data_IF_980220828809
#
_entry.id   IF_980220828809
#
_cell.length_a   1.000
_cell.length_b   1.000
_cell.length_c   1.000
_cell.angle_alpha   90.00
_cell.angle_beta   90.00
_cell.angle_gamma   90.00
#
_symmetry.space_group_name_H-M   'P 1'
#
loop_
_entity.id
_entity.type
_entity.pdbx_description
1 polymer ?
#
# COMPACT_ATOMS: atom_id res chain seq x y z
N UNK A 1 -7.81 -6.46 3.15
CA UNK A 1 -6.79 -7.37 2.98
C UNK A 1 -5.62 -6.88 3.25
N UNK A 2 -4.94 -7.50 4.61
CA UNK A 2 -3.43 -7.22 4.92
C UNK A 2 -2.72 -7.50 4.02
N UNK A 3 -2.27 -6.43 3.42
CA UNK A 3 -1.12 -5.94 2.32
C UNK A 3 0.29 -6.26 3.47
N UNK A 4 1.30 -7.42 2.77
CA UNK A 4 2.59 -8.33 2.79
C UNK A 4 3.81 -7.33 2.83
N UNK A 5 4.08 -7.27 4.31
CA UNK A 5 5.09 -6.18 4.41
C UNK A 5 6.58 -6.98 3.18
N UNK A 6 7.02 -6.62 2.64
CA UNK A 6 7.75 -6.33 1.66
C UNK A 6 9.33 -6.65 2.64
N UNK A 7 9.50 -5.79 3.08
CA UNK A 7 10.71 -5.75 4.08
C UNK A 7 10.29 -4.67 5.43
N UNK A 8 10.80 -5.31 6.44
CA UNK A 8 10.26 -4.40 7.69
C UNK A 8 12.10 -4.73 8.63
N UNK A 9 12.48 -3.60 9.11
CA UNK A 9 13.27 -2.21 10.23
C UNK A 9 13.40 -2.32 10.89
N UNK A 10 14.55 -2.51 11.98
CA UNK A 10 14.67 -1.28 13.00
C UNK A 10 15.57 0.04 12.35
N UNK A 11 14.78 1.10 12.80
CA UNK A 11 15.10 2.22 12.34
C UNK A 11 15.73 3.18 13.61
N UNK A 12 16.38 4.00 13.61
CA UNK A 12 16.14 5.71 14.96
C UNK A 12 16.00 6.71 13.91
N UNK A 13 14.77 6.89 14.60
CA UNK A 13 14.11 8.35 13.96
C UNK A 13 13.69 9.59 14.96
N UNK A 14 14.73 10.95 15.13
CA UNK A 14 14.94 11.46 16.11
C UNK A 14 14.90 11.07 17.44
N UNK A 15 15.85 10.18 17.68
CA UNK A 15 16.71 9.83 18.86
C UNK A 15 15.70 8.45 19.89
N UNK A 16 14.64 7.57 18.38
CA UNK A 16 13.67 6.86 19.16
C UNK A 16 13.77 5.67 18.18
N UNK A 17 13.42 4.74 18.84
CA UNK A 17 13.77 3.35 17.88
C UNK A 17 12.45 3.58 17.51
N UNK A 18 12.20 3.23 16.43
CA UNK A 18 11.19 2.88 14.69
C UNK A 18 11.00 1.73 14.56
N UNK A 19 9.93 0.77 14.81
CA UNK A 19 9.92 -0.31 13.78
C UNK A 19 9.39 0.23 12.38
N UNK A 20 9.72 -0.66 11.07
CA UNK A 20 9.26 0.65 9.94
C UNK A 20 9.13 -0.94 9.06
N UNK A 21 8.08 -0.76 8.69
CA UNK A 21 7.41 -1.64 7.33
C UNK A 21 7.43 -1.23 5.97
N UNK A 22 8.29 -1.48 5.40
CA UNK A 22 7.54 -1.44 3.61
C UNK A 22 6.89 -2.12 2.94
N UNK A 23 5.89 -1.46 2.55
CA UNK A 23 4.60 -2.53 1.63
C UNK A 23 4.74 -1.82 0.36
N UNK A 24 3.85 -2.16 -0.47
CA UNK A 24 4.15 -1.64 -1.62
C UNK A 24 3.43 -0.25 -2.05
N UNK A 25 2.57 -0.36 -1.26
CA UNK A 25 1.45 0.60 -1.37
C UNK A 25 2.46 1.85 -0.79
N UNK A 26 2.72 1.61 0.66
CA UNK A 26 3.38 2.18 1.68
C UNK A 26 4.45 2.14 2.82
N UNK A 27 4.94 2.85 3.60
CA UNK A 27 5.87 2.61 4.26
C UNK A 27 5.05 3.55 5.32
N UNK A 28 5.02 2.18 6.46
CA UNK A 28 4.14 2.15 8.15
C UNK A 28 6.03 2.37 9.14
N UNK A 29 5.39 3.08 9.93
CA UNK A 29 6.56 3.13 11.20
C UNK A 29 5.71 3.30 12.23
N UNK A 30 6.15 2.82 13.71
CA UNK A 30 5.68 2.92 14.70
C UNK A 30 7.04 2.94 15.80
N UNK A 31 6.62 4.43 15.68
CA UNK A 31 7.65 5.03 17.16
C UNK A 31 7.44 4.46 18.55
N UNK A 32 8.37 4.03 19.29
CA UNK A 32 8.78 3.79 21.13
C UNK A 32 8.05 4.74 21.59
N UNK A 33 6.92 4.77 22.58
CA UNK A 33 6.48 5.71 23.60
C UNK A 33 7.26 5.59 24.49
N UNK A 34 8.45 6.00 24.23
CA UNK A 34 9.84 6.93 25.18
C UNK A 34 9.88 8.12 25.76
N UNK A 35 9.21 7.37 27.08
CA UNK A 35 9.08 8.35 28.54
C UNK A 35 11.01 7.80 28.20
N UNK A 36 11.51 9.63 28.65
CA UNK A 36 12.67 8.51 29.23
C UNK A 36 13.05 8.95 30.59
N UNK A 37 13.70 7.14 31.58
CA UNK A 37 13.36 7.03 32.45
C UNK A 37 14.33 7.99 33.49
N UNK A 38 14.70 8.65 32.59
CA UNK A 38 15.75 9.73 33.42
C UNK A 38 14.64 10.83 33.93
N UNK A 39 13.82 11.44 32.73
CA UNK A 39 13.08 12.46 33.16
C UNK A 39 12.17 12.52 34.27
N UNK A 40 11.72 10.76 34.36
CA UNK A 40 10.80 10.92 35.62
C UNK A 40 11.12 10.47 36.42
N UNK A 41 12.72 10.14 36.96
CA UNK A 41 13.17 10.25 38.05
C UNK A 41 14.04 11.73 38.21
N UNK A 42 13.88 12.48 38.11
CA UNK A 42 14.27 13.99 38.03
C UNK A 42 13.32 14.79 38.63
N UNK A 43 12.06 14.65 37.27
CA UNK A 43 10.64 15.10 38.21
C UNK A 43 10.28 14.76 39.50
N UNK A 44 10.38 13.06 39.89
CA UNK A 44 10.05 13.05 41.20
C UNK A 44 10.98 13.04 41.96
N UNK A 45 12.37 13.39 42.37
CA UNK A 45 13.56 14.28 43.11
C UNK A 45 13.27 15.47 43.39
N UNK A 46 11.87 16.19 42.94
CA UNK A 46 12.39 17.98 42.77
C UNK A 46 11.12 18.03 42.89
N UNK A 47 9.84 17.37 43.35
CA UNK A 47 8.66 17.45 43.68
C UNK A 47 7.90 18.09 42.55
N UNK A 48 7.73 17.31 41.14
CA UNK A 48 7.39 17.71 40.31
C UNK A 48 7.71 19.48 39.56
N UNK A 49 8.63 20.13 40.46
CA UNK A 49 8.60 21.07 39.62
C UNK A 49 9.61 21.13 38.37
N UNK A 50 10.22 20.27 37.98
CA UNK A 50 10.94 19.79 36.97
C UNK A 50 10.74 19.13 36.07
N UNK A 51 9.54 18.63 36.35
CA UNK A 51 8.67 18.30 35.02
C UNK A 51 8.13 19.38 34.23
N UNK A 52 7.87 20.76 34.58
CA UNK A 52 7.25 21.58 33.63
C UNK A 52 8.58 22.46 33.39
N UNK A 53 9.75 22.91 34.22
CA UNK A 53 10.92 23.64 33.67
C UNK A 53 11.51 23.03 32.40
N UNK A 54 11.20 21.51 32.46
CA UNK A 54 11.99 21.15 31.09
C UNK A 54 11.47 20.92 29.79
N UNK A 55 10.27 21.52 29.49
CA UNK A 55 9.61 21.53 28.28
C UNK A 55 9.18 20.63 27.39
N UNK A 56 8.72 19.41 28.26
CA UNK A 56 8.18 18.30 27.77
C UNK A 56 7.15 17.72 27.22
N UNK A 57 7.05 18.42 26.00
CA UNK A 57 5.84 17.81 24.99
C UNK A 57 6.17 16.50 25.05
N UNK A 58 5.27 16.17 25.04
CA UNK A 58 4.60 14.35 25.17
C UNK A 58 4.96 14.04 23.69
N UNK A 59 6.10 13.51 23.23
CA UNK A 59 6.64 13.09 21.91
C UNK A 59 5.09 12.05 21.38
N UNK A 60 4.38 12.16 20.08
CA UNK A 60 3.39 11.74 19.37
C UNK A 60 4.13 10.11 19.58
N UNK A 61 3.67 9.12 20.40
CA UNK A 61 3.65 7.79 20.21
C UNK A 61 2.45 7.36 19.00
N UNK A 62 2.89 7.79 17.89
CA UNK A 62 2.12 7.75 16.74
C UNK A 62 2.45 6.52 15.94
N UNK A 63 1.64 5.34 15.23
CA UNK A 63 2.37 4.98 13.95
C UNK A 63 2.10 6.16 12.53
N UNK A 64 2.89 6.16 11.96
CA UNK A 64 3.22 7.07 10.81
C UNK A 64 2.96 6.14 9.70
N UNK A 65 2.72 6.58 8.62
CA UNK A 65 3.02 6.19 7.68
C UNK A 65 2.53 7.30 6.48
N UNK A 66 3.46 6.91 5.12
CA UNK A 66 3.18 7.64 4.16
C UNK A 66 3.16 6.50 2.83
N UNK A 67 2.04 7.16 2.20
CA UNK A 67 1.99 6.32 0.89
C UNK A 67 2.80 6.70 -0.51
N UNK A 68 3.68 5.27 -1.11
CA UNK A 68 4.53 5.52 -2.24
C UNK A 68 4.98 6.24 -2.83
N UNK A 69 3.23 5.94 -3.21
CA UNK A 69 2.95 7.12 -4.28
C UNK A 69 3.09 8.62 -3.79
N UNK A 70 3.16 9.16 -2.84
CA UNK A 70 3.68 10.32 -2.42
C UNK A 70 5.06 10.71 -2.45
N UNK A 71 5.80 9.73 -2.39
CA UNK A 71 7.37 9.54 -2.13
C UNK A 71 8.02 10.22 -3.39
N UNK A 72 8.28 11.57 -3.59
CA UNK A 72 9.65 11.99 -4.63
C UNK A 72 10.86 12.00 -4.69
N UNK A 73 11.44 11.75 -3.89
CA UNK A 73 12.78 10.82 -3.77
C UNK A 73 13.23 10.03 -2.57
N UNK A 74 14.28 9.29 -2.75
CA UNK A 74 15.44 8.81 -1.65
C UNK A 74 16.49 8.88 -2.37
N UNK A 75 17.18 9.72 -0.64
CA UNK A 75 18.44 9.18 -0.77
C UNK A 75 19.64 9.02 0.71
N UNK A 76 20.14 8.37 0.53
CA UNK A 76 21.69 7.59 1.56
C UNK A 76 22.18 9.14 1.67
N UNK A 77 22.54 9.45 3.06
CA UNK A 77 23.30 10.30 3.56
C UNK A 77 24.11 9.42 4.63
N UNK A 78 25.70 9.23 4.29
CA UNK A 78 26.49 9.14 5.43
C UNK A 78 26.24 9.49 7.22
N UNK A 79 26.31 8.69 8.07
CA UNK A 79 25.75 9.32 9.31
C UNK A 79 26.37 8.59 10.58
N UNK A 80 28.35 9.17 10.61
CA UNK A 80 28.72 8.34 11.27
C UNK A 80 29.58 7.12 10.61
N UNK A 81 30.31 6.56 11.22
CA UNK A 81 31.11 5.23 10.84
C UNK A 81 30.36 3.84 10.47
N UNK A 82 29.08 3.50 11.50
CA UNK A 82 28.39 2.32 11.44
C UNK A 82 26.89 2.35 10.71
N UNK A 83 26.49 4.06 10.89
CA UNK A 83 25.05 4.09 10.19
C UNK A 83 25.25 4.59 8.97
N UNK A 84 24.13 4.71 8.24
CA UNK A 84 23.65 5.94 6.74
C UNK A 84 22.55 6.52 7.44
N UNK A 85 21.77 7.34 7.24
CA UNK A 85 19.91 7.86 6.93
C UNK A 85 19.60 7.75 5.51
N UNK A 86 18.55 7.17 5.54
CA UNK A 86 18.21 6.67 4.56
C UNK A 86 16.94 8.25 4.24
N UNK A 87 17.00 8.96 3.86
CA UNK A 87 16.04 9.98 3.65
C UNK A 87 14.84 9.87 2.43
N UNK A 88 14.28 9.69 3.05
CA UNK A 88 12.59 9.97 1.92
C UNK A 88 11.91 10.97 2.53
N UNK A 89 11.52 12.37 1.18
CA UNK A 89 11.30 12.75 0.86
C UNK A 89 9.96 12.50 0.13
N UNK A 90 8.56 13.35 1.22
CA UNK A 90 7.18 12.61 0.60
C UNK A 90 6.63 14.20 0.65
N UNK A 91 5.40 14.33 -0.04
CA UNK A 91 4.72 15.34 -0.29
C UNK A 91 3.93 15.88 0.97
N UNK A 92 4.95 16.89 1.61
CA UNK A 92 4.47 17.70 3.07
C UNK A 92 5.47 17.09 4.39
N UNK A 93 6.27 16.12 3.81
CA UNK A 93 7.28 16.31 4.82
C UNK A 93 8.68 15.33 4.61
N UNK A 94 9.86 14.85 5.42
CA UNK A 94 11.08 14.43 4.89
C UNK A 94 11.00 13.52 6.40
N UNK A 95 11.24 12.10 6.00
CA UNK A 95 11.92 11.61 7.37
C UNK A 95 12.84 10.72 6.90
N UNK A 96 14.02 11.06 8.11
CA UNK A 96 15.44 10.45 8.30
C UNK A 96 15.19 8.74 8.80
N UNK A 97 15.48 7.88 7.94
CA UNK A 97 15.76 6.74 8.67
C UNK A 97 16.94 6.07 8.74
N UNK A 98 17.72 6.14 10.29
CA UNK A 98 18.92 5.98 10.25
C UNK A 98 19.02 4.30 10.44
N UNK A 99 19.65 3.57 9.83
CA UNK A 99 19.81 2.56 9.88
C UNK A 99 21.33 1.91 9.70
N UNK A 100 21.11 0.79 9.73
CA UNK A 100 23.23 0.05 9.59
C UNK A 100 23.43 0.48 8.58
N UNK A 101 24.82 0.36 7.83
CA UNK A 101 25.49 0.54 6.73
C UNK A 101 25.11 -0.19 5.82
N UNK A 102 25.22 -1.23 5.87
CA UNK A 102 24.82 -3.02 5.23
C UNK A 102 23.40 -2.80 4.82
N UNK A 103 22.58 -2.79 5.74
CA UNK A 103 21.31 -2.21 5.03
C UNK A 103 20.74 -1.13 4.27
N UNK A 104 21.21 -0.27 4.43
CA UNK A 104 20.98 1.40 3.53
C UNK A 104 20.90 0.58 2.10
N UNK A 105 21.67 0.36 1.21
CA UNK A 105 21.73 0.14 0.33
C UNK A 105 20.38 -0.73 -0.35
N UNK A 106 20.15 -1.86 0.32
CA UNK A 106 19.36 -2.79 0.22
C UNK A 106 17.75 -2.23 0.46
N UNK A 107 17.99 -1.18 1.55
CA UNK A 107 15.96 -0.09 1.42
C UNK A 107 16.05 0.59 0.53
N UNK A 108 17.52 1.55 0.11
CA UNK A 108 17.38 2.22 -1.34
C UNK A 108 17.04 2.05 -2.37
N UNK A 109 17.43 0.63 -2.76
CA UNK A 109 16.64 0.17 -3.68
C UNK A 109 15.23 -0.38 -3.81
N UNK A 110 15.46 -1.27 -3.06
CA UNK A 110 13.75 -1.40 -2.58
C UNK A 110 12.67 -0.28 -2.91
N UNK A 111 12.56 0.74 -2.02
CA UNK A 111 11.76 2.03 -2.26
C UNK A 111 12.08 2.39 -3.68
N UNK A 112 13.29 2.54 -3.89
CA UNK A 112 13.43 3.30 -5.31
C UNK A 112 12.33 2.67 -6.61
N UNK A 113 12.80 1.11 -6.20
CA UNK A 113 12.00 0.33 -7.35
C UNK A 113 10.53 0.04 -6.80
N UNK A 114 9.88 0.49 -6.41
CA UNK A 114 8.60 0.44 -5.39
C UNK A 114 8.17 2.10 -6.23
N UNK A 115 8.81 3.31 -5.99
CA UNK A 115 8.57 4.74 -6.35
C UNK A 115 8.30 4.82 -8.16
N UNK A 116 9.26 3.97 -8.93
CA UNK A 116 9.36 3.62 -10.28
C UNK A 116 8.56 2.75 -10.71
N UNK A 117 7.77 2.05 -9.80
CA UNK A 117 6.41 0.59 -10.21
C UNK A 117 7.77 -0.44 -10.61
N UNK A 118 8.36 -0.26 -10.97
CA UNK A 118 9.47 -1.70 -11.26
C UNK A 118 8.91 -3.09 -10.29
N UNK A 119 8.39 -3.13 -9.50
CA UNK A 119 7.92 -4.28 -8.51
C UNK A 119 6.49 -4.20 -8.40
N UNK A 120 5.61 -5.30 -9.22
CA UNK A 120 4.41 -5.59 -9.81
C UNK A 120 3.76 -5.92 -7.98
N UNK A 121 3.03 -4.58 -8.11
CA UNK A 121 1.95 -4.90 -6.73
C UNK A 121 1.29 -6.21 -6.48
N UNK A 122 1.22 -7.03 -5.71
CA UNK A 122 0.54 -8.20 -5.83
C UNK A 122 -0.98 -8.18 -5.41
N UNK A 123 -1.88 -7.91 -6.23
CA UNK A 123 -3.18 -7.28 -6.56
C UNK A 123 -3.61 -6.43 -7.11
N UNK A 124 -3.06 -5.91 -8.38
CA UNK A 124 -3.34 -4.79 -9.11
C UNK A 124 -4.09 -5.68 -9.40
N UNK A 125 -5.42 -6.08 -9.13
CA UNK A 125 -6.64 -5.97 -10.24
C UNK A 125 -6.33 -4.88 -10.85
N UNK A 126 -6.94 -4.67 -12.02
CA UNK A 126 -8.07 -3.44 -12.93
C UNK A 126 -8.86 -2.77 -12.12
N UNK A 127 -8.88 -1.50 -11.95
CA UNK A 127 -9.62 -0.94 -11.57
C UNK A 127 -10.97 -1.44 -10.82
N UNK A 128 -11.19 -1.94 -9.84
CA UNK A 128 -13.05 -1.54 -9.68
C UNK A 128 -13.17 -0.32 -9.53
N UNK A 129 -13.93 0.34 -10.43
CA UNK A 129 -14.60 1.51 -10.46
C UNK A 129 -15.65 1.69 -9.54
N UNK A 130 -15.04 2.77 -7.95
CA UNK A 130 -16.09 2.73 -7.34
C UNK A 130 -17.93 2.75 -7.91
N UNK A 131 -18.42 2.41 -7.03
CA UNK A 131 -19.77 1.79 -7.62
C UNK A 131 -20.07 3.82 -7.48
N UNK A 132 -21.39 4.35 -8.08
CA UNK A 132 -22.50 5.05 -7.54
C UNK A 132 -23.27 4.52 -6.53
N UNK A 133 -23.70 5.61 -5.27
CA UNK A 133 -24.69 4.47 -4.41
C UNK A 133 -25.59 3.57 -4.79
N UNK A 134 -25.61 2.21 -4.28
CA UNK A 134 -26.77 0.86 -4.43
C UNK A 134 -26.86 1.25 -5.73
N UNK A 135 -26.58 0.16 -6.23
CA UNK A 135 -27.54 -1.12 -7.53
C UNK A 135 -26.90 -1.91 -6.85
N UNK A 136 -28.10 -3.35 -6.84
CA UNK A 136 -27.65 -4.55 -7.05
C UNK A 136 -26.74 -5.24 -7.75
N UNK A 137 -25.72 -5.83 -7.32
CA UNK A 137 -25.11 -6.88 -7.98
C UNK A 137 -25.59 -7.33 -9.37
N UNK A 138 -25.88 -6.97 -10.95
CA UNK A 138 -26.35 -8.09 -12.00
C UNK A 138 -25.62 -9.82 -11.49
N UNK A 139 -26.72 -10.59 -11.10
CA UNK A 139 -26.57 -11.85 -10.84
C UNK A 139 -25.83 -12.81 -12.40
N UNK A 140 -25.31 -13.70 -12.06
CA UNK A 140 -24.71 -14.31 -13.35
C UNK A 140 -25.73 -14.35 -14.40
N UNK A 141 -25.91 -13.61 -15.44
CA UNK A 141 -26.54 -13.72 -16.58
C UNK A 141 -26.97 -15.10 -16.90
N UNK A 142 -27.48 -16.02 -16.92
CA UNK A 142 -27.95 -16.91 -17.19
C UNK A 142 -28.58 -16.71 -18.81
N UNK A 143 -27.92 -16.06 -19.77
CA UNK A 143 -28.17 -15.63 -21.12
C UNK A 143 -29.59 -16.40 -21.45
N UNK A 144 -30.93 -15.89 -21.27
CA UNK A 144 -32.17 -16.26 -21.54
C UNK A 144 -31.57 -17.34 -23.02
N UNK A 145 -32.46 -18.40 -23.61
CA UNK A 145 -32.84 -18.91 -24.93
C UNK A 145 -33.22 -17.74 -26.21
N UNK A 146 -33.55 -16.97 -25.37
CA UNK A 146 -34.00 -16.17 -26.27
C UNK A 146 -32.90 -14.95 -26.73
N UNK A 147 -32.14 -14.61 -25.89
CA UNK A 147 -30.79 -13.77 -25.98
C UNK A 147 -30.05 -14.28 -26.56
N UNK A 148 -29.67 -15.80 -26.65
CA UNK A 148 -28.93 -16.54 -27.29
C UNK A 148 -29.34 -16.83 -28.69
N UNK A 149 -30.13 -16.89 -29.07
CA UNK A 149 -30.69 -16.33 -30.01
C UNK A 149 -30.66 -15.43 -31.18
N UNK A 150 -30.62 -14.31 -30.77
CA UNK A 150 -30.07 -12.78 -31.01
C UNK A 150 -28.88 -13.30 -31.37
N UNK A 151 -28.19 -13.53 -30.53
CA UNK A 151 -26.45 -13.12 -30.17
C UNK A 151 -25.94 -14.53 -31.36
N UNK A 152 -26.23 -15.75 -31.71
CA UNK A 152 -26.39 -16.64 -33.19
C UNK A 152 -26.78 -15.37 -34.34
N UNK A 153 -27.85 -14.81 -34.45
CA UNK A 153 -28.40 -13.67 -35.55
C UNK A 153 -27.35 -12.86 -36.16
N UNK A 154 -26.81 -12.11 -34.77
CA UNK A 154 -25.34 -11.05 -35.15
C UNK A 154 -24.67 -12.09 -35.81
N UNK A 155 -24.52 -12.97 -35.29
CA UNK A 155 -23.06 -13.26 -35.96
C UNK A 155 -23.13 -14.49 -37.57
N UNK A 156 -24.14 -14.64 -37.97
CA UNK A 156 -24.74 -15.10 -38.95
C UNK A 156 -24.98 -13.63 -39.79
N UNK A 157 -25.22 -12.61 -39.64
CA UNK A 157 -25.18 -11.24 -39.94
C UNK A 157 -23.94 -11.01 -40.02
N UNK A 158 -22.94 -11.34 -39.59
CA UNK A 158 -21.42 -11.19 -39.52
C UNK A 158 -20.62 -12.05 -40.35
N UNK A 159 -21.47 -12.98 -40.88
CA UNK A 159 -20.61 -14.04 -41.82
C UNK A 159 -19.78 -14.96 -40.99
N UNK A 160 -19.40 -14.53 -39.70
CA UNK A 160 -18.69 -15.40 -38.65
C UNK A 160 -19.31 -16.69 -38.29
N UNK A 161 -20.91 -17.10 -38.97
CA UNK A 161 -21.18 -18.28 -39.08
C UNK A 161 -22.29 -18.39 -40.35
N UNK A 162 -21.74 -20.03 -40.57
CA UNK A 162 -22.46 -20.23 -41.78
C UNK A 162 -23.88 -20.48 -41.38
N UNK A 163 -24.79 -20.40 -42.62
CA UNK A 163 -26.55 -20.72 -42.54
C UNK A 163 -26.83 -21.68 -41.93
N UNK A 164 -25.79 -23.38 -42.18
CA UNK A 164 -26.23 -24.20 -41.73
C UNK A 164 -25.58 -24.56 -40.24
N UNK A 165 -24.96 -24.14 -39.84
CA UNK A 165 -24.51 -23.75 -38.49
C UNK A 165 -25.45 -23.30 -37.19
N UNK A 166 -25.93 -22.17 -37.91
CA UNK A 166 -26.82 -21.16 -37.31
C UNK A 166 -28.43 -21.93 -37.01
N UNK A 167 -28.99 -22.70 -38.19
CA UNK A 167 -29.84 -23.48 -37.56
C UNK A 167 -29.93 -24.77 -37.29
N UNK A 168 -28.69 -25.33 -37.05
CA UNK A 168 -28.56 -26.39 -36.38
C UNK A 168 -28.05 -25.75 -34.45
N UNK A 169 -27.78 -24.86 -34.13
CA UNK A 169 -27.64 -24.23 -32.97
C UNK A 169 -29.10 -23.45 -32.14
N UNK A 170 -29.71 -22.71 -33.92
CA UNK A 170 -31.11 -22.22 -33.35
C UNK A 170 -32.46 -23.48 -32.85
N UNK A 171 -32.05 -24.20 -33.24
CA UNK A 171 -32.82 -25.56 -33.28
C UNK A 171 -32.52 -26.37 -31.88
N UNK A 172 -31.08 -26.51 -31.48
CA UNK A 172 -30.88 -26.38 -30.39
C UNK A 172 -31.45 -25.91 -28.84
N UNK A 173 -31.37 -24.80 -29.33
CA UNK A 173 -31.83 -23.41 -28.46
C UNK A 173 -33.30 -23.74 -28.15
N UNK A 174 -33.98 -23.62 -29.03
CA UNK A 174 -35.31 -23.77 -29.15
C UNK A 174 -35.89 -25.73 -28.34
N UNK A 175 -35.27 -26.24 -28.66
CA UNK A 175 -35.37 -27.80 -27.58
C UNK A 175 -35.01 -28.08 -26.32
N UNK A 176 -34.01 -26.45 -26.30
CA UNK A 176 -33.89 -26.44 -24.35
C UNK A 176 -35.11 -25.56 -24.04
N UNK A 177 -35.93 -24.62 -24.81
CA UNK A 177 -37.17 -24.29 -24.10
C UNK A 177 -38.66 -24.91 -23.70
#
# INVERSE_FOLDING_TARGET
MSSSALMTFKSHIEGKNADVAIHHDRVEWARGRGMSAKKLTAGLLTGGASLLATGVRGSDAGTEMIPVRNISSVVTKRDGLMYTKVVVVASGNTIEFRVPHDAAPGIKALLTDLVLGKIPAPGQAAPAVAAPARAEAPAPQTDSPVEQLRQLAGLRDAGILSEEEFTAKKAEILARM
#
